data_IF_024954380517
#
_entry.id   IF_024954380517
#
_cell.length_a   1.000
_cell.length_b   1.000
_cell.length_c   1.000
_cell.angle_alpha   90.00
_cell.angle_beta   90.00
_cell.angle_gamma   90.00
#
_symmetry.space_group_name_H-M   'P 1'
#
loop_
_entity.id
_entity.type
_entity.pdbx_description
1 polymer ?
#
# COMPACT_ATOMS: atom_id res chain seq x y z
N UNK A 1 -43.75 -17.34 -12.40
CA UNK A 1 -42.48 -16.85 -11.83
C UNK A 1 -41.43 -17.60 -11.81
N UNK A 2 -40.19 -16.96 -12.26
CA UNK A 2 -39.24 -17.54 -12.63
C UNK A 2 -38.16 -16.58 -11.86
N UNK A 3 -37.14 -17.96 -10.58
CA UNK A 3 -36.13 -17.25 -9.82
C UNK A 3 -35.19 -17.34 -10.84
N UNK A 4 -34.83 -16.20 -11.16
CA UNK A 4 -33.18 -16.26 -11.81
C UNK A 4 -32.16 -15.80 -10.65
N UNK A 5 -31.41 -17.28 -10.67
CA UNK A 5 -30.29 -17.28 -9.43
C UNK A 5 -29.06 -16.51 -9.83
N UNK A 6 -28.86 -15.23 -9.22
CA UNK A 6 -27.76 -14.66 -9.61
C UNK A 6 -26.56 -15.92 -9.89
N UNK A 7 -25.85 -15.45 -10.93
CA UNK A 7 -24.59 -16.28 -11.32
C UNK A 7 -23.31 -15.67 -10.69
N UNK A 8 -22.28 -16.20 -9.81
CA UNK A 8 -21.46 -15.60 -9.01
C UNK A 8 -20.15 -15.11 -10.35
N UNK A 9 -20.62 -13.81 -9.98
CA UNK A 9 -18.92 -13.52 -11.04
C UNK A 9 -17.79 -13.87 -10.96
N UNK A 10 -17.36 -14.43 -11.37
CA UNK A 10 -15.75 -15.14 -11.45
C UNK A 10 -14.92 -14.24 -11.67
N UNK A 11 -14.23 -13.60 -10.80
CA UNK A 11 -13.01 -12.84 -10.76
C UNK A 11 -11.95 -13.31 -11.45
N UNK A 12 -11.83 -14.21 -12.48
CA UNK A 12 -10.80 -14.91 -12.96
C UNK A 12 -10.14 -14.29 -14.35
N UNK A 13 -10.72 -12.91 -14.95
CA UNK A 13 -10.35 -13.09 -16.39
C UNK A 13 -9.75 -11.65 -15.98
N UNK A 14 -8.74 -11.68 -16.58
CA UNK A 14 -8.02 -10.17 -17.23
C UNK A 14 -7.68 -9.66 -16.13
N UNK A 15 -6.63 -9.72 -14.98
CA UNK A 15 -5.67 -8.92 -14.47
C UNK A 15 -4.62 -9.00 -15.61
N UNK A 16 -5.08 -8.20 -16.53
CA UNK A 16 -4.06 -7.16 -17.46
C UNK A 16 -3.38 -6.29 -16.22
N UNK A 17 -1.92 -5.59 -16.89
CA UNK A 17 -0.72 -5.11 -16.05
C UNK A 17 -1.23 -3.97 -15.28
N UNK A 18 -1.86 -3.99 -14.60
CA UNK A 18 -2.27 -3.14 -13.73
C UNK A 18 -1.35 -2.26 -12.96
N UNK A 19 -1.36 -1.12 -13.69
CA UNK A 19 0.11 -0.42 -13.29
C UNK A 19 0.16 -0.06 -11.69
N UNK A 20 1.15 -0.26 -10.97
CA UNK A 20 1.46 -0.41 -9.44
C UNK A 20 0.67 1.09 -8.89
N UNK A 21 0.65 1.93 -9.86
CA UNK A 21 0.13 3.29 -9.22
C UNK A 21 -0.91 3.37 -8.92
N UNK A 22 -1.87 2.40 -10.02
CA UNK A 22 -3.25 2.26 -9.92
C UNK A 22 -3.77 1.16 -8.41
N UNK A 23 -3.03 0.72 -8.09
CA UNK A 23 -3.14 -0.35 -7.07
C UNK A 23 -2.85 0.11 -5.55
N UNK A 24 -1.65 1.00 -5.72
CA UNK A 24 -1.94 2.08 -4.37
C UNK A 24 -2.90 3.20 -4.40
N UNK A 25 -3.40 4.03 -5.39
CA UNK A 25 -4.37 4.97 -4.99
C UNK A 25 -5.53 4.02 -4.90
N UNK A 26 -5.88 2.96 -5.54
CA UNK A 26 -7.51 2.16 -5.03
C UNK A 26 -7.32 1.66 -4.00
N UNK A 27 -5.87 1.23 -3.52
CA UNK A 27 -6.21 0.49 -1.96
C UNK A 27 -6.30 2.14 -0.96
N UNK A 28 -5.77 2.98 -1.07
CA UNK A 28 -5.37 4.48 -0.48
C UNK A 28 -7.09 4.87 -0.23
N UNK A 29 -7.68 5.09 -1.23
CA UNK A 29 -9.04 5.36 -1.27
C UNK A 29 -10.10 4.37 -1.40
N UNK A 30 -9.91 3.30 -1.20
CA UNK A 30 -10.78 2.53 -0.68
C UNK A 30 -11.81 2.59 0.14
N UNK A 31 -10.94 3.65 1.47
CA UNK A 31 -12.02 3.61 2.30
C UNK A 31 -12.93 4.44 2.04
N UNK A 32 -13.26 5.93 1.03
CA UNK A 32 -13.62 6.42 0.81
C UNK A 32 -14.89 6.25 0.28
N UNK A 33 -16.27 6.50 0.30
CA UNK A 33 -17.53 5.90 -0.05
C UNK A 33 -17.51 6.63 -1.80
N UNK A 34 -18.13 6.25 -2.53
CA UNK A 34 -17.95 6.38 -4.07
C UNK A 34 -16.91 7.03 -4.31
N UNK A 35 -15.53 6.70 -4.59
CA UNK A 35 -14.66 8.43 -5.28
C UNK A 35 -14.44 8.53 -6.36
N UNK A 36 -14.68 9.73 -6.67
CA UNK A 36 -14.43 10.25 -7.66
C UNK A 36 -12.69 11.32 -7.77
N UNK A 37 -12.68 10.95 -9.15
CA UNK A 37 -11.17 11.95 -9.67
C UNK A 37 -11.95 12.80 -10.37
N UNK A 38 -10.94 14.09 -11.02
CA UNK A 38 -10.97 15.01 -11.59
C UNK A 38 -9.43 14.85 -12.16
N UNK A 39 -9.38 15.18 -13.64
CA UNK A 39 -8.03 14.68 -14.37
C UNK A 39 -7.38 16.36 -14.90
N UNK A 40 -6.58 16.68 -14.83
CA UNK A 40 -6.41 18.10 -14.95
C UNK A 40 -4.81 17.92 -16.16
N UNK A 41 -4.99 18.62 -17.35
CA UNK A 41 -3.92 18.05 -18.27
C UNK A 41 -4.33 16.45 -18.97
N UNK A 42 -4.92 16.97 -20.54
CA UNK A 42 -5.26 15.91 -20.88
C UNK A 42 -4.71 14.50 -22.37
N UNK A 43 -3.60 14.71 -22.17
CA UNK A 43 -3.28 14.42 -23.25
C UNK A 43 -1.97 12.98 -23.58
N UNK A 44 -1.79 12.95 -22.37
CA UNK A 44 -0.43 11.84 -21.83
C UNK A 44 -1.41 10.59 -22.30
N UNK A 45 -0.13 9.59 -22.44
CA UNK A 45 -0.95 8.20 -22.21
C UNK A 45 -0.50 7.50 -20.88
N UNK A 46 0.18 8.41 -19.67
CA UNK A 46 0.28 7.19 -18.75
C UNK A 46 -0.68 8.16 -18.21
N UNK A 47 -1.10 9.49 -18.10
CA UNK A 47 -2.37 9.95 -17.69
C UNK A 47 -3.83 9.18 -17.94
N UNK A 48 -3.59 8.91 -19.20
CA UNK A 48 -4.90 7.88 -20.03
C UNK A 48 -5.30 6.55 -18.92
N UNK A 49 -3.48 6.06 -19.00
CA UNK A 49 -3.48 4.36 -18.31
C UNK A 49 -3.78 4.27 -17.18
N UNK A 50 -3.83 5.79 -16.14
CA UNK A 50 -4.16 5.84 -14.79
C UNK A 50 -5.76 5.81 -14.79
N UNK A 51 -6.46 6.81 -15.91
CA UNK A 51 -7.60 6.83 -15.64
C UNK A 51 -8.59 5.90 -16.38
N UNK A 52 -8.09 5.33 -17.44
CA UNK A 52 -9.01 3.77 -17.69
C UNK A 52 -8.87 2.46 -16.72
N UNK A 53 -7.82 3.13 -15.52
CA UNK A 53 -8.06 1.92 -14.50
C UNK A 53 -8.78 2.04 -13.56
N UNK A 54 -8.59 3.11 -13.03
CA UNK A 54 -9.87 3.78 -12.16
C UNK A 54 -11.30 3.49 -12.64
N UNK A 55 -11.52 4.48 -14.41
CA UNK A 55 -13.06 3.92 -14.41
C UNK A 55 -13.29 2.33 -14.66
N UNK A 56 -12.25 1.18 -14.68
CA UNK A 56 -12.86 -0.52 -14.69
C UNK A 56 -12.85 -0.57 -13.10
N UNK A 57 -12.26 -0.15 -12.83
CA UNK A 57 -12.66 0.18 -10.73
C UNK A 57 -14.32 0.52 -10.23
N UNK A 58 -15.09 1.94 -11.01
CA UNK A 58 -16.16 2.28 -11.03
C UNK A 58 -15.95 3.72 -10.49
N UNK A 59 -14.68 4.10 -10.85
CA UNK A 59 -14.87 5.19 -10.52
C UNK A 59 -15.61 6.45 -11.21
N UNK A 60 -16.04 7.37 -10.91
CA UNK A 60 -16.68 8.56 -11.37
C UNK A 60 -15.81 9.89 -12.12
N UNK A 61 -15.79 10.14 -12.76
CA UNK A 61 -15.31 11.71 -13.32
C UNK A 61 -15.97 12.78 -12.86
N UNK A 62 -17.29 12.88 -12.15
CA UNK A 62 -18.25 13.86 -12.58
C UNK A 62 -18.59 14.97 -11.51
N UNK A 63 -18.18 14.03 -10.10
CA UNK A 63 -17.89 15.42 -9.03
C UNK A 63 -17.08 15.74 -8.27
N UNK A 64 -17.09 16.59 -7.47
CA UNK A 64 -16.32 17.19 -6.29
C UNK A 64 -15.01 16.12 -6.29
N UNK A 65 -14.04 16.03 -6.79
CA UNK A 65 -13.07 15.02 -6.93
C UNK A 65 -12.50 14.84 -5.73
N UNK A 66 -12.07 13.41 -5.11
CA UNK A 66 -11.64 12.68 -3.95
C UNK A 66 -9.96 12.53 -4.63
N UNK A 67 -10.20 13.04 -5.54
CA UNK A 67 -8.10 12.62 -5.99
C UNK A 67 -8.10 13.30 -7.09
N UNK A 68 -7.03 14.51 -7.34
CA UNK A 68 -6.69 15.26 -8.50
C UNK A 68 -5.90 14.69 -9.46
N UNK A 69 -5.82 14.30 -10.55
CA UNK A 69 -4.97 13.35 -11.76
C UNK A 69 -4.52 14.93 -13.00
N UNK A 70 -2.98 15.19 -12.33
CA UNK A 70 -2.03 16.39 -12.83
C UNK A 70 -1.10 15.61 -13.71
N UNK A 71 -0.68 16.32 -14.94
CA UNK A 71 0.59 16.31 -15.78
C UNK A 71 1.25 17.07 -14.54
N UNK A 72 2.97 17.46 -15.41
CA UNK A 72 3.85 17.88 -14.83
C UNK A 72 4.16 19.57 -14.77
N UNK A 73 3.88 19.91 -16.10
CA UNK A 73 3.55 21.27 -15.79
C UNK A 73 2.03 21.97 -15.70
N UNK A 74 1.55 21.14 -15.12
CA UNK A 74 -0.04 21.30 -15.00
C UNK A 74 -0.41 21.78 -13.41
N UNK A 75 0.39 21.42 -12.09
CA UNK A 75 0.83 21.09 -11.02
C UNK A 75 0.31 22.10 -10.41
N UNK A 76 0.53 23.50 -10.84
CA UNK A 76 0.53 24.61 -10.29
C UNK A 76 -1.32 25.22 -10.44
N UNK A 77 -1.78 24.62 -11.62
CA UNK A 77 -3.05 24.80 -12.01
C UNK A 77 -4.13 23.89 -11.03
N UNK A 78 -3.80 22.61 -11.16
CA UNK A 78 -4.19 21.36 -10.25
C UNK A 78 -4.34 21.79 -9.19
N UNK A 79 -3.65 21.93 -8.73
CA UNK A 79 -3.00 22.17 -6.95
C UNK A 79 -4.51 23.58 -6.56
N UNK A 80 -4.11 24.68 -7.44
CA UNK A 80 -5.35 25.96 -7.75
C UNK A 80 -6.97 25.42 -7.92
N UNK A 81 -7.11 24.47 -8.46
CA UNK A 81 -8.18 23.83 -8.90
C UNK A 81 -8.86 22.64 -7.44
N UNK A 82 -7.78 22.11 -7.05
CA UNK A 82 -8.14 21.60 -5.63
C UNK A 82 -8.50 21.98 -4.66
N UNK A 83 -8.01 23.24 -3.81
CA UNK A 83 -8.45 23.93 -3.01
C UNK A 83 -7.97 23.12 -1.67
N UNK A 84 -8.61 23.18 -0.75
CA UNK A 84 -8.32 22.42 0.56
C UNK A 84 -9.55 21.72 0.37
N UNK A 85 -10.17 21.31 -0.87
CA UNK A 85 -11.42 20.37 -0.87
C UNK A 85 -10.98 19.18 -0.89
N UNK A 86 -10.08 19.02 -2.08
CA UNK A 86 -9.29 17.64 -2.56
C UNK A 86 -8.38 17.08 -1.26
N UNK A 87 -8.69 15.97 -0.90
CA UNK A 87 -7.95 14.83 0.23
C UNK A 87 -6.41 14.45 -0.13
N UNK A 88 -6.63 14.15 -1.85
CA UNK A 88 -5.20 13.85 -1.96
C UNK A 88 -5.22 14.75 -3.45
N UNK A 89 -3.76 14.53 -4.20
CA UNK A 89 -3.58 15.06 -5.01
C UNK A 89 -2.31 13.93 -6.02
N UNK A 90 -2.50 13.29 -6.98
CA UNK A 90 -1.50 12.35 -7.91
C UNK A 90 -1.07 13.56 -8.95
N UNK A 91 -0.15 13.82 -8.80
CA UNK A 91 0.98 14.20 -9.78
C UNK A 91 2.02 13.34 -10.44
N UNK A 92 1.23 13.17 -12.12
CA UNK A 92 2.26 12.15 -13.14
C UNK A 92 3.16 13.23 -13.77
N UNK A 93 4.28 12.38 -14.17
CA UNK A 93 5.32 12.99 -14.87
C UNK A 93 4.53 12.59 -15.82
N UNK A 94 5.13 13.67 -17.38
CA UNK A 94 5.12 13.36 -18.80
C UNK A 94 5.85 12.04 -19.07
N UNK A 95 5.16 11.36 -19.79
CA UNK A 95 5.74 9.92 -20.65
C UNK A 95 7.26 9.66 -21.46
N UNK A 96 7.43 11.75 -21.96
CA UNK A 96 8.32 11.72 -22.81
C UNK A 96 9.25 12.47 -21.93
N UNK A 97 9.24 13.31 -21.23
CA UNK A 97 10.32 13.77 -20.06
C UNK A 97 11.60 13.11 -20.07
N UNK A 98 12.85 14.11 -20.35
CA UNK A 98 14.11 13.26 -20.12
C UNK A 98 14.57 12.73 -18.93
N UNK A 99 14.36 11.11 -18.66
CA UNK A 99 14.87 10.50 -17.44
C UNK A 99 15.44 11.32 -16.35
N UNK A 100 16.39 12.08 -16.66
CA UNK A 100 17.88 12.51 -15.82
C UNK A 100 17.40 14.07 -15.51
N UNK A 101 15.74 14.35 -15.65
CA UNK A 101 15.60 15.86 -15.31
C UNK A 101 15.34 15.55 -14.16
N UNK A 102 15.96 16.61 -12.52
CA UNK A 102 15.56 15.81 -11.24
C UNK A 102 13.93 16.56 -11.36
N UNK A 103 13.29 15.45 -10.79
CA UNK A 103 11.30 16.01 -10.40
C UNK A 103 11.52 17.37 -10.20
N UNK A 104 10.40 18.06 -10.56
CA UNK A 104 10.31 19.73 -10.36
C UNK A 104 10.26 20.00 -9.44
N UNK A 105 10.39 21.01 -8.72
CA UNK A 105 10.07 21.12 -7.63
C UNK A 105 8.57 21.63 -7.01
N UNK A 106 7.78 20.48 -6.83
CA UNK A 106 6.54 20.83 -6.37
C UNK A 106 6.42 20.51 -5.23
N UNK A 107 7.22 19.91 -4.41
CA UNK A 107 7.39 20.24 -3.12
C UNK A 107 6.90 21.76 -2.28
N UNK A 108 7.56 22.72 -2.99
CA UNK A 108 7.54 24.00 -2.40
C UNK A 108 5.81 24.41 -2.85
N UNK A 109 5.41 24.51 -4.15
CA UNK A 109 3.93 24.66 -4.62
C UNK A 109 3.02 23.95 -3.26
N UNK A 110 3.37 22.51 -3.33
CA UNK A 110 2.73 21.70 -3.04
C UNK A 110 2.21 21.85 -1.36
N UNK A 111 3.54 22.00 -1.09
CA UNK A 111 3.09 22.40 0.86
C UNK A 111 2.75 23.75 0.85
N UNK A 112 2.85 24.92 -0.06
CA UNK A 112 2.32 26.07 0.30
C UNK A 112 0.62 26.16 -0.12
N UNK A 113 0.27 24.73 -0.54
CA UNK A 113 -0.85 24.66 -1.09
C UNK A 113 -1.54 23.62 0.03
N UNK A 114 -0.56 23.47 1.17
CA UNK A 114 -0.72 22.84 2.54
C UNK A 114 -0.80 21.35 2.03
N UNK A 115 -0.40 21.05 1.10
CA UNK A 115 -0.20 19.00 0.48
C UNK A 115 0.91 18.62 1.38
N UNK A 116 1.12 17.51 1.60
CA UNK A 116 2.09 16.73 2.18
C UNK A 116 2.50 15.97 1.33
N UNK A 117 3.82 15.44 1.17
CA UNK A 117 4.05 14.04 0.16
C UNK A 117 4.26 13.33 0.75
N UNK A 118 3.45 12.08 0.36
CA UNK A 118 2.89 10.80 1.03
C UNK A 118 3.88 9.82 0.02
N UNK A 119 3.98 9.73 -1.13
CA UNK A 119 4.54 8.95 -1.98
C UNK A 119 5.32 9.04 -3.15
N UNK A 120 6.73 8.99 -3.32
CA UNK A 120 7.14 9.56 -4.57
C UNK A 120 8.15 8.29 -5.07
N UNK A 121 7.54 8.09 -6.66
CA UNK A 121 8.33 7.28 -7.46
C UNK A 121 9.13 8.20 -8.17
N UNK A 122 9.68 7.56 -9.16
CA UNK A 122 10.69 7.89 -10.60
C UNK A 122 9.21 8.70 -11.41
N UNK A 123 8.21 8.39 -11.74
CA UNK A 123 6.77 9.14 -13.23
C UNK A 123 6.16 9.19 -11.95
N UNK A 124 5.66 9.51 -10.49
CA UNK A 124 4.60 10.38 -10.07
C UNK A 124 4.65 10.50 -8.48
N UNK A 125 3.78 11.43 -8.06
CA UNK A 125 3.89 12.16 -6.64
C UNK A 125 2.59 11.96 -5.88
N UNK A 126 2.51 11.42 -5.03
CA UNK A 126 1.09 11.34 -4.56
C UNK A 126 1.05 12.26 -2.93
N UNK A 127 0.13 13.46 -3.08
CA UNK A 127 0.52 14.41 -2.13
C UNK A 127 -1.14 14.22 -1.33
N UNK A 128 -0.59 14.49 -0.52
CA UNK A 128 -2.54 14.06 0.80
C UNK A 128 -2.66 15.44 1.84
N UNK A 129 -3.60 16.52 1.52
CA UNK A 129 -3.54 17.57 2.18
C UNK A 129 -3.65 17.19 3.77
N UNK A 130 -3.37 18.38 4.32
CA UNK A 130 -2.52 18.31 6.14
C UNK A 130 -3.51 18.09 6.88
N UNK A 131 -4.99 18.03 6.62
CA UNK A 131 -6.04 17.69 7.06
C UNK A 131 -6.32 16.26 7.15
N UNK A 132 -5.99 15.69 5.98
CA UNK A 132 -6.05 14.02 6.33
C UNK A 132 -4.70 13.50 6.37
N UNK A 133 -3.41 14.06 6.42
CA UNK A 133 -2.18 13.34 6.44
C UNK A 133 -2.10 12.42 7.33
N UNK A 134 -2.60 12.24 8.61
CA UNK A 134 -2.43 11.50 9.35
C UNK A 134 -3.71 9.68 9.10
N UNK A 135 -4.89 10.02 8.24
CA UNK A 135 -5.39 8.91 8.07
C UNK A 135 -4.77 8.16 6.71
N UNK A 136 -4.48 9.58 5.59
CA UNK A 136 -4.04 8.53 4.40
C UNK A 136 -2.84 8.88 4.57
N UNK A 137 -1.61 9.50 4.87
CA UNK A 137 -0.43 9.11 5.24
C UNK A 137 0.27 7.86 5.28
N UNK A 138 -0.18 7.15 6.27
CA UNK A 138 -0.14 6.28 6.75
C UNK A 138 -0.74 4.58 5.57
N UNK A 139 -1.64 4.98 4.64
CA UNK A 139 -2.45 4.15 3.68
C UNK A 139 -0.93 4.20 2.60
N UNK A 140 -1.06 5.53 2.12
CA UNK A 140 0.06 6.15 1.18
C UNK A 140 1.07 5.60 1.16
N UNK A 141 1.67 5.78 2.80
CA UNK A 141 3.10 4.85 2.48
C UNK A 141 3.59 3.70 2.40
N UNK A 142 3.89 3.76 0.94
CA UNK A 142 4.56 2.38 0.61
C UNK A 142 5.63 2.52 0.31
N UNK A 143 6.77 1.54 0.42
CA UNK A 143 7.88 1.26 0.41
C UNK A 143 8.16 1.32 -1.12
N UNK A 144 9.15 2.33 -1.33
CA UNK A 144 9.88 2.00 -3.31
C UNK A 144 10.21 0.76 -3.55
N UNK A 145 9.27 0.75 -4.83
CA UNK A 145 9.90 0.06 -5.59
C UNK A 145 11.25 -0.09 -6.00
N UNK A 146 11.88 -1.34 -6.31
CA UNK A 146 13.40 -1.70 -6.89
C UNK A 146 13.88 -1.20 -8.09
N UNK A 147 12.56 -0.59 -9.25
CA UNK A 147 12.99 0.58 -10.00
C UNK A 147 13.21 2.09 -9.57
N UNK A 148 12.20 2.59 -8.32
CA UNK A 148 12.47 3.70 -7.65
C UNK A 148 13.66 3.84 -6.98
N UNK A 149 13.88 3.01 -6.07
CA UNK A 149 14.67 3.34 -5.07
C UNK A 149 16.30 2.86 -6.04
N UNK A 150 16.19 2.35 -7.16
CA UNK A 150 17.28 1.92 -8.15
C UNK A 150 17.63 2.63 -9.17
N UNK A 151 16.78 3.87 -10.01
CA UNK A 151 16.73 4.15 -11.14
C UNK A 151 18.05 3.89 -12.65
N UNK A 152 19.03 3.74 -12.11
CA UNK A 152 20.45 3.04 -12.77
C UNK A 152 20.49 1.33 -12.60
N UNK A 153 19.63 0.67 -12.16
CA UNK A 153 19.70 -0.77 -11.81
C UNK A 153 20.66 -1.64 -11.16
N UNK A 154 21.68 -0.87 -10.88
CA UNK A 154 23.20 -0.93 -9.98
C UNK A 154 22.74 -0.96 -8.86
N UNK A 155 22.03 -1.43 -7.53
CA UNK A 155 22.68 -0.79 -6.16
C UNK A 155 24.28 -1.20 -6.01
N UNK A 156 25.12 -0.33 -5.79
CA UNK A 156 26.34 -0.42 -5.74
C UNK A 156 26.11 -0.40 -3.82
N UNK A 157 25.32 -0.57 -3.31
CA UNK A 157 24.98 -0.49 -2.21
C UNK A 157 25.76 -2.23 -1.13
N UNK A 158 26.70 -2.40 -0.09
CA UNK A 158 26.64 -3.18 0.40
C UNK A 158 25.65 -3.89 1.09
N UNK A 159 25.65 -5.18 0.88
CA UNK A 159 24.38 -6.26 1.57
C UNK A 159 23.44 -5.80 2.70
N UNK A 160 24.80 -5.29 3.57
CA UNK A 160 24.72 -4.44 4.72
C UNK A 160 23.71 -3.37 4.99
N UNK A 161 23.53 -2.35 4.01
CA UNK A 161 23.01 -1.16 3.93
C UNK A 161 21.73 -1.30 3.78
N UNK A 162 21.25 -2.72 2.73
CA UNK A 162 20.13 -3.08 2.41
C UNK A 162 19.21 -3.89 3.72
N UNK A 163 19.92 -4.37 4.22
CA UNK A 163 19.25 -5.22 5.64
C UNK A 163 19.25 -4.13 6.10
N UNK A 164 20.03 -3.09 6.93
CA UNK A 164 19.57 -2.04 7.66
C UNK A 164 18.47 -1.25 7.07
N UNK A 165 18.07 -0.91 5.83
CA UNK A 165 17.34 -0.31 5.32
C UNK A 165 15.94 -1.15 5.36
N UNK A 166 16.17 -2.19 5.03
CA UNK A 166 14.70 -3.28 5.27
C UNK A 166 14.55 -3.21 6.82
N UNK A 167 15.13 -3.11 7.85
CA UNK A 167 15.16 -3.10 8.90
C UNK A 167 14.13 -1.81 9.58
N UNK A 168 15.11 -0.48 9.01
CA UNK A 168 14.28 0.63 9.03
C UNK A 168 12.94 1.00 8.54
N UNK A 169 12.28 0.22 7.10
CA UNK A 169 11.39 0.07 6.82
C UNK A 169 10.24 -0.54 7.58
N UNK A 170 10.80 -1.88 7.39
CA UNK A 170 9.92 -2.98 8.71
C UNK A 170 9.08 -2.08 9.91
N UNK A 171 10.03 -1.27 10.74
CA UNK A 171 10.08 -0.88 11.70
C UNK A 171 9.05 0.31 12.01
N UNK A 172 9.50 1.45 10.93
CA UNK A 172 8.55 2.44 10.56
C UNK A 172 6.83 2.08 10.30
N UNK A 173 6.59 0.99 9.45
CA UNK A 173 5.15 0.31 9.22
C UNK A 173 5.23 -0.18 10.38
N UNK A 174 5.71 -1.14 11.10
CA UNK A 174 4.58 -1.32 12.34
C UNK A 174 5.00 -0.49 13.12
N UNK A 175 5.58 0.68 13.22
CA UNK A 175 5.02 1.32 14.40
C UNK A 175 3.88 2.26 13.90
N UNK A 176 3.98 2.23 13.12
CA UNK A 176 2.52 3.45 12.62
C UNK A 176 1.73 2.22 12.71
N UNK A 177 1.42 0.94 11.95
CA UNK A 177 0.37 -0.21 12.58
C UNK A 177 -0.15 -0.06 13.81
N UNK A 178 1.15 -0.56 14.81
CA UNK A 178 1.03 -0.04 16.03
C UNK A 178 -0.09 1.13 17.08
N UNK A 179 0.46 2.05 16.24
CA UNK A 179 -0.29 3.22 16.38
C UNK A 179 -1.31 3.43 16.45
N UNK A 180 -1.73 2.93 14.87
CA UNK A 180 -3.11 3.14 14.52
C UNK A 180 -3.86 2.12 14.91
N UNK A 181 -3.67 0.76 15.19
CA UNK A 181 -4.77 -0.25 15.98
C UNK A 181 -4.45 0.34 17.28
N UNK A 182 -4.06 0.89 17.98
CA UNK A 182 -3.98 1.43 19.33
C UNK A 182 -4.99 2.79 19.51
N UNK A 183 -4.99 3.28 18.31
CA UNK A 183 -6.28 4.64 18.14
C UNK A 183 -7.28 4.02 18.08
N UNK A 184 -7.52 2.91 17.27
CA UNK A 184 -8.84 2.17 16.46
C UNK A 184 -9.24 0.82 17.71
N UNK A 185 -8.64 0.75 18.40
CA UNK A 185 -8.95 -0.30 19.75
C UNK A 185 -9.61 0.21 20.57
N UNK A 186 -9.21 1.70 20.49
CA UNK A 186 -9.59 2.40 22.27
C UNK A 186 -8.85 1.34 23.22
N UNK A 187 -7.66 0.98 22.74
CA UNK A 187 -6.82 0.35 24.01
C UNK A 187 -5.88 0.87 24.52
N UNK A 188 -5.19 0.84 25.64
CA UNK A 188 -4.18 0.94 26.01
C UNK A 188 -2.64 -0.03 25.37
N UNK A 189 -1.82 0.54 25.46
CA UNK A 189 -0.71 -0.14 24.61
C UNK A 189 -0.26 -0.98 25.84
N UNK A 190 -0.61 -0.98 26.98
CA UNK A 190 -0.64 -1.92 27.61
C UNK A 190 -1.12 -2.99 27.54
N UNK A 191 -2.44 -2.94 27.27
CA UNK A 191 -3.51 -4.05 27.23
C UNK A 191 -2.91 -4.82 26.17
N UNK A 192 -2.62 -3.97 25.20
CA UNK A 192 -2.62 -5.02 23.42
C UNK A 192 -1.32 -5.54 24.11
N UNK A 193 -0.20 -5.28 25.03
CA UNK A 193 1.10 -5.94 25.09
C UNK A 193 0.43 -7.42 25.83
N UNK A 194 -0.15 -7.42 26.96
CA UNK A 194 -0.42 -8.62 27.88
C UNK A 194 -1.66 -8.99 26.72
N UNK A 195 -2.61 -8.90 26.19
CA UNK A 195 -2.94 -9.54 24.91
C UNK A 195 -1.92 -10.11 24.14
N UNK A 196 -0.95 -10.02 23.63
CA UNK A 196 -0.12 -10.26 22.80
C UNK A 196 0.83 -11.98 23.59
N UNK A 197 0.85 -11.00 24.69
CA UNK A 197 1.70 -12.10 25.63
C UNK A 197 0.75 -13.62 25.72
N UNK A 198 -0.50 -12.91 25.97
CA UNK A 198 -1.46 -14.20 26.16
C UNK A 198 -1.70 -15.04 24.99
N UNK A 199 -1.88 -14.41 23.87
CA UNK A 199 -1.53 -15.39 22.70
C UNK A 199 -0.31 -16.24 22.47
N UNK A 200 0.53 -15.60 22.71
CA UNK A 200 2.26 -16.39 22.31
C UNK A 200 2.04 -17.74 23.65
N UNK A 201 1.47 -17.14 25.01
CA UNK A 201 1.26 -18.33 25.97
C UNK A 201 0.36 -19.31 24.88
N UNK A 202 -0.68 -18.83 24.60
CA UNK A 202 -2.05 -20.06 24.17
C UNK A 202 -1.20 -20.96 23.01
N UNK A 203 -0.44 -20.08 22.22
CA UNK A 203 0.43 -20.60 21.19
C UNK A 203 0.84 -21.40 21.46
N UNK A 204 2.51 -21.61 22.00
CA UNK A 204 2.88 -22.21 23.00
C UNK A 204 2.24 -23.30 23.58
N UNK A 205 1.36 -23.49 24.08
CA UNK A 205 0.49 -24.33 24.64
C UNK A 205 -0.32 -24.94 23.91
N UNK A 206 -0.50 -24.94 22.56
CA UNK A 206 -0.73 -25.22 21.20
C UNK A 206 0.12 -26.34 20.89
N UNK A 207 0.98 -25.75 20.64
CA UNK A 207 2.43 -26.32 20.04
C UNK A 207 3.33 -27.24 20.31
N UNK A 208 3.11 -27.38 22.12
CA UNK A 208 3.67 -28.63 23.14
C UNK A 208 2.30 -29.29 22.98
N UNK A 209 1.25 -29.04 22.81
CA UNK A 209 0.26 -30.16 22.56
C UNK A 209 0.37 -31.12 21.85
N UNK A 210 0.45 -30.46 20.25
CA UNK A 210 0.13 -30.93 19.39
C UNK A 210 1.59 -31.61 18.93
N UNK A 211 2.58 -31.11 19.13
CA UNK A 211 4.22 -31.75 19.12
C UNK A 211 3.68 -33.28 19.64
N UNK A 212 3.37 -32.72 21.35
CA UNK A 212 3.26 -34.44 22.31
C UNK A 212 2.29 -35.49 21.14
N UNK A 213 1.25 -35.22 20.69
CA UNK A 213 0.45 -36.15 20.05
C UNK A 213 1.12 -36.78 18.51
N UNK A 214 1.74 -35.35 18.14
CA UNK A 214 2.32 -36.62 16.87
C UNK A 214 3.59 -36.73 17.18
N UNK A 215 4.25 -36.52 18.49
CA UNK A 215 5.74 -37.23 18.24
C UNK A 215 5.16 -38.91 19.01
N UNK A 216 4.27 -38.97 19.65
CA UNK A 216 4.14 -40.00 20.42
C UNK A 216 4.10 -41.31 19.50
N UNK A 217 3.17 -40.92 18.40
CA UNK A 217 3.31 -42.27 17.58
C UNK A 217 4.33 -42.62 17.08
N UNK A 218 5.23 -41.51 16.53
CA UNK A 218 6.18 -41.86 15.71
C UNK A 218 7.35 -42.88 17.05
N UNK A 219 7.61 -42.40 18.34
CA UNK A 219 8.31 -42.63 19.37
C UNK A 219 7.85 -44.14 19.68
N UNK A 220 6.05 -44.23 19.72
CA UNK A 220 6.34 -45.61 20.04
C UNK A 220 6.69 -46.74 18.76
N UNK A 221 6.81 -46.30 17.18
CA UNK A 221 7.34 -47.25 16.65
C UNK A 221 8.82 -47.40 16.06
N UNK A 222 9.35 -46.08 16.68
CA UNK A 222 10.72 -45.58 17.04
C UNK A 222 11.05 -47.10 17.87
N UNK A 223 10.50 -46.96 19.04
CA UNK A 223 10.74 -47.84 19.74
C UNK A 223 10.70 -49.11 19.72
N UNK A 224 9.87 -49.73 19.04
CA UNK A 224 9.43 -50.69 18.50
C UNK A 224 10.56 -51.51 17.63
N UNK A 225 10.73 -50.55 16.80
CA UNK A 225 11.97 -50.81 15.74
C UNK A 225 13.31 -50.86 16.33
N UNK A 226 13.51 -50.21 17.01
CA UNK A 226 14.81 -50.53 18.35
C UNK A 226 14.75 -51.84 18.57
N UNK A 227 14.21 -52.17 19.50
CA UNK A 227 13.78 -53.68 20.51
C UNK A 227 13.95 -54.58 18.92
N UNK A 228 13.05 -54.96 18.03
CA UNK A 228 13.24 -55.85 16.73
C UNK A 228 14.93 -55.83 16.43
N UNK A 229 15.54 -54.76 16.11
CA UNK A 229 16.07 -54.98 15.61
C UNK A 229 17.76 -55.30 16.63
N UNK A 230 17.42 -55.74 17.93
CA UNK A 230 18.53 -56.29 18.81
C UNK A 230 18.01 -57.82 19.03
N UNK A 231 17.18 -58.42 18.70
CA UNK A 231 17.25 -60.20 18.36
C UNK A 231 17.87 -60.57 17.27
#
# INVERSE_FOLDING_TARGET
>A
MTNASPTPLTHAAAAADVPIEVLVLVRALRTEEPSTYAVVGTSDDTVRSVVAALDVRGWASDAAPSVLLTLEDSVTDALSTAGPTSPAVLAVRRSDAPDERPWPGWDEPAQAAGYVGCLRTVDWCLYAHESRVDELGPVLSFAPSDRERWPDGVSSRSRSELVDEIVYWRTAALTRWAKRAAVESGRTNKELKDEVAHLHHLLNATYSTVSWRLTAPLRAVQSVRLRAGRK
#
